data_IF_605724574710
#
_entry.id   IF_605724574710
#
_cell.length_a   1.000
_cell.length_b   1.000
_cell.length_c   1.000
_cell.angle_alpha   90.00
_cell.angle_beta   90.00
_cell.angle_gamma   90.00
#
_symmetry.space_group_name_H-M   'P 1'
#
loop_
_entity.id
_entity.type
_entity.pdbx_description
1 polymer ?
#
# COMPACT_ATOMS: atom_id res chain seq x y z
N UNK A 1 9.20 -37.55 -2.43
CA UNK A 1 8.02 -37.99 -2.31
C UNK A 1 7.55 -38.17 -0.84
N UNK A 2 8.03 -38.16 0.33
CA UNK A 2 7.99 -37.82 1.65
C UNK A 2 7.82 -37.40 2.59
N UNK A 3 7.96 -35.87 2.31
CA UNK A 3 8.18 -34.51 2.64
C UNK A 3 6.80 -33.65 2.42
N UNK A 4 6.21 -33.99 1.50
CA UNK A 4 4.59 -33.27 1.06
C UNK A 4 3.52 -33.75 1.79
N UNK A 5 3.60 -34.92 2.42
CA UNK A 5 2.55 -35.76 3.11
C UNK A 5 2.56 -35.13 4.56
N UNK A 6 3.46 -34.28 5.50
CA UNK A 6 3.85 -34.15 6.57
C UNK A 6 2.98 -32.72 6.55
N UNK A 7 3.56 -31.63 5.67
CA UNK A 7 2.85 -30.68 5.50
C UNK A 7 1.00 -30.65 5.75
N UNK A 8 0.61 -31.80 4.83
CA UNK A 8 -0.75 -31.73 4.54
C UNK A 8 -1.50 -33.14 6.10
N UNK A 9 -0.99 -33.25 6.55
CA UNK A 9 -1.49 -33.63 8.17
C UNK A 9 -1.42 -32.69 9.26
N UNK A 10 -0.57 -31.68 9.24
CA UNK A 10 -0.95 -30.44 9.86
C UNK A 10 -1.98 -29.35 9.86
N UNK A 11 -2.17 -29.29 8.54
CA UNK A 11 -3.68 -28.81 8.15
C UNK A 11 -4.93 -29.59 8.26
N UNK A 12 -4.75 -30.62 9.07
CA UNK A 12 -5.97 -31.46 9.08
C UNK A 12 -6.51 -32.05 10.19
N UNK A 13 -5.12 -31.69 11.20
CA UNK A 13 -5.21 -31.45 12.91
C UNK A 13 -5.89 -30.64 13.40
N UNK A 14 -5.95 -29.44 12.35
CA UNK A 14 -6.80 -27.70 13.33
C UNK A 14 -8.59 -27.99 13.68
N UNK A 15 -8.88 -28.68 12.90
CA UNK A 15 -10.46 -28.89 12.48
C UNK A 15 -11.23 -29.74 13.04
N UNK A 16 -10.45 -29.83 14.14
CA UNK A 16 -11.29 -30.25 15.58
C UNK A 16 -11.45 -28.94 17.21
N UNK A 17 -12.48 -28.10 16.75
CA UNK A 17 -13.27 -27.17 18.40
C UNK A 17 -13.07 -26.33 18.23
N UNK A 18 -12.64 -25.17 17.36
CA UNK A 18 -12.53 -23.70 17.73
C UNK A 18 -13.84 -23.54 17.13
N UNK A 19 -15.35 -23.04 17.89
CA UNK A 19 -16.48 -22.40 17.46
C UNK A 19 -15.55 -20.66 17.73
N UNK A 20 -14.82 -20.41 17.24
CA UNK A 20 -13.85 -19.01 16.98
C UNK A 20 -15.30 -18.01 16.12
N UNK A 21 -15.50 -17.12 16.45
CA UNK A 21 -16.30 -16.52 16.13
C UNK A 21 -15.60 -15.74 14.64
N UNK A 22 -16.04 -16.42 13.45
CA UNK A 22 -15.41 -16.15 12.55
C UNK A 22 -16.82 -15.41 12.03
N UNK A 23 -15.82 -13.72 11.84
CA UNK A 23 -16.19 -12.27 10.95
C UNK A 23 -16.02 -12.22 10.07
N UNK A 24 -17.18 -12.42 8.77
CA UNK A 24 -17.49 -11.76 7.38
C UNK A 24 -17.68 -10.74 6.84
N UNK A 25 -16.85 -9.64 6.90
CA UNK A 25 -17.48 -8.09 6.71
C UNK A 25 -17.23 -8.18 4.81
N UNK A 26 -18.42 -7.79 3.75
CA UNK A 26 -18.73 -6.93 3.00
C UNK A 26 -18.46 -5.58 3.19
N UNK A 27 -17.98 -5.04 2.36
CA UNK A 27 -17.48 -3.16 2.47
C UNK A 27 -17.56 -2.42 0.95
N UNK A 28 -17.60 -1.61 0.99
CA UNK A 28 -17.14 -0.64 -0.63
C UNK A 28 -16.97 0.90 -0.02
N UNK A 29 -17.09 1.68 -1.14
CA UNK A 29 -16.89 2.81 -1.17
C UNK A 29 -17.62 2.89 -2.75
N UNK A 30 -18.10 3.62 -3.32
CA UNK A 30 -19.04 4.36 -4.11
C UNK A 30 -18.92 5.82 -4.47
N UNK A 31 -17.75 6.18 -5.53
CA UNK A 31 -17.49 7.60 -5.48
C UNK A 31 -17.71 7.89 -7.09
N UNK A 32 -18.22 9.19 -7.22
CA UNK A 32 -18.43 9.68 -8.65
C UNK A 32 -18.61 11.25 -9.08
N UNK A 33 -18.36 11.84 -9.51
CA UNK A 33 -18.77 13.16 -9.83
C UNK A 33 -19.37 13.57 -11.17
N UNK A 34 -20.18 14.85 -11.46
CA UNK A 34 -20.14 15.07 -12.84
C UNK A 34 -18.76 16.19 -12.51
N UNK A 35 -18.15 16.43 -13.47
CA UNK A 35 -17.29 17.70 -13.66
C UNK A 35 -17.33 18.60 -14.95
N UNK A 36 -17.46 19.82 -14.69
CA UNK A 36 -17.42 21.05 -15.84
C UNK A 36 -16.22 21.65 -15.86
N UNK A 37 -15.23 21.85 -16.71
CA UNK A 37 -13.83 22.27 -17.32
C UNK A 37 -14.24 23.16 -18.56
N UNK A 38 -13.42 24.42 -18.25
CA UNK A 38 -13.15 24.96 -19.55
C UNK A 38 -11.83 25.33 -19.13
N UNK A 39 -11.12 25.22 -20.66
CA UNK A 39 -9.53 25.73 -20.93
C UNK A 39 -10.28 26.75 -21.71
N UNK A 40 -9.07 27.81 -21.82
CA UNK A 40 -9.34 28.87 -22.98
C UNK A 40 -8.74 28.45 -24.28
N UNK A 41 -9.39 28.42 -25.11
CA UNK A 41 -9.56 28.02 -26.60
C UNK A 41 -10.08 26.71 -26.71
N UNK A 42 -10.87 25.98 -26.06
CA UNK A 42 -11.44 24.95 -26.09
C UNK A 42 -12.69 24.94 -25.85
N UNK A 43 -13.78 23.91 -26.06
CA UNK A 43 -14.95 23.77 -25.93
C UNK A 43 -14.99 23.28 -24.09
N UNK A 44 -16.20 23.67 -23.61
CA UNK A 44 -16.47 23.65 -22.27
C UNK A 44 -17.20 22.14 -22.10
N UNK A 45 -16.05 21.32 -21.89
CA UNK A 45 -16.02 19.67 -21.51
C UNK A 45 -17.40 19.20 -20.02
N UNK A 46 -17.80 18.58 -20.05
CA UNK A 46 -18.48 17.64 -18.73
C UNK A 46 -19.05 16.51 -19.52
N UNK A 47 -18.40 16.14 -17.90
CA UNK A 47 -17.25 15.02 -17.57
C UNK A 47 -18.66 13.97 -16.79
N UNK A 48 -18.23 12.82 -16.72
CA UNK A 48 -18.59 11.89 -15.26
C UNK A 48 -17.30 11.10 -14.98
N UNK A 49 -16.94 11.50 -13.93
CA UNK A 49 -15.32 11.50 -13.02
C UNK A 49 -15.46 10.49 -12.11
N UNK A 50 -14.92 9.35 -12.26
CA UNK A 50 -14.92 8.24 -11.26
C UNK A 50 -13.98 8.43 -10.30
N UNK A 51 -14.15 7.99 -8.98
CA UNK A 51 -13.07 7.92 -7.83
C UNK A 51 -12.58 9.56 -7.42
N UNK A 52 -13.26 10.48 -7.81
CA UNK A 52 -12.53 11.97 -7.36
C UNK A 52 -12.01 11.93 -5.61
N UNK A 53 -12.92 11.71 -5.00
CA UNK A 53 -12.06 11.63 -3.69
C UNK A 53 -11.47 9.99 -3.33
N UNK A 54 -11.95 8.80 -3.71
CA UNK A 54 -11.58 7.46 -3.33
C UNK A 54 -12.44 7.08 -4.11
N UNK A 55 -11.05 5.88 -5.18
CA UNK A 55 -11.24 4.94 -5.82
C UNK A 55 -12.44 4.33 -5.66
N UNK A 56 -13.45 3.76 -6.42
CA UNK A 56 -14.23 3.19 -5.83
C UNK A 56 -14.24 1.55 -5.82
N UNK A 57 -14.55 0.97 -4.68
CA UNK A 57 -14.02 -0.64 -4.78
C UNK A 57 -15.55 -1.03 -3.90
N UNK A 58 -15.24 -2.49 -3.91
CA UNK A 58 -16.19 -3.58 -2.93
C UNK A 58 -15.04 -4.39 -2.52
N UNK A 59 -15.07 -5.19 -1.61
CA UNK A 59 -14.46 -6.20 -1.14
C UNK A 59 -15.03 -6.74 -0.06
N UNK A 60 -14.26 -7.98 0.48
CA UNK A 60 -14.42 -9.04 1.39
C UNK A 60 -13.39 -8.67 2.50
N UNK A 61 -13.42 -9.03 3.64
CA UNK A 61 -12.19 -8.92 4.85
C UNK A 61 -13.38 -9.88 5.72
N UNK A 62 -12.43 -10.67 6.20
CA UNK A 62 -12.95 -11.61 7.46
C UNK A 62 -11.36 -11.52 8.52
N UNK A 63 -11.97 -12.23 9.88
CA UNK A 63 -10.79 -12.74 10.95
C UNK A 63 -11.33 -13.57 11.69
N UNK A 64 -10.51 -15.05 11.74
CA UNK A 64 -10.88 -15.95 12.53
C UNK A 64 -9.92 -15.86 13.73
N UNK A 65 -10.13 -15.15 15.05
CA UNK A 65 -9.67 -16.24 16.58
C UNK A 65 -9.37 -17.40 16.56
N UNK A 66 -7.81 -17.73 16.23
CA UNK A 66 -7.63 -19.15 16.66
C UNK A 66 -7.28 -19.31 18.22
N UNK A 67 -7.48 -18.71 19.27
CA UNK A 67 -7.32 -18.38 20.29
C UNK A 67 -5.94 -17.61 20.73
N UNK A 68 -5.65 -17.47 21.51
CA UNK A 68 -4.14 -17.58 22.86
C UNK A 68 -3.87 -16.25 21.97
N UNK A 69 -4.27 -15.09 21.50
CA UNK A 69 -4.01 -14.13 20.84
C UNK A 69 -3.55 -14.24 19.37
N UNK A 70 -4.00 -15.16 19.04
CA UNK A 70 -3.51 -15.88 17.59
C UNK A 70 -5.15 -15.20 16.63
N UNK A 71 -4.50 -14.39 15.60
CA UNK A 71 -5.90 -14.35 15.01
C UNK A 71 -5.10 -14.49 12.79
N UNK A 72 -6.38 -15.45 12.37
CA UNK A 72 -6.09 -14.95 11.16
C UNK A 72 -7.28 -14.10 9.92
N UNK A 73 -6.32 -13.35 8.97
CA UNK A 73 -7.50 -12.32 8.70
C UNK A 73 -6.85 -12.73 7.31
N UNK A 74 -8.01 -12.21 6.33
CA UNK A 74 -7.57 -12.01 4.92
C UNK A 74 -8.41 -10.62 4.25
N UNK A 75 -8.69 -10.36 3.60
CA UNK A 75 -8.52 -9.13 2.69
C UNK A 75 -8.85 -9.20 1.43
N UNK A 76 -9.67 -8.99 0.46
CA UNK A 76 -9.76 -9.38 -0.97
C UNK A 76 -10.92 -7.79 -1.61
N UNK A 77 -10.21 -7.08 -2.41
CA UNK A 77 -10.47 -5.53 -2.35
C UNK A 77 -10.28 -5.65 -4.31
N UNK A 78 -11.69 -5.26 -4.60
CA UNK A 78 -11.50 -4.86 -6.10
C UNK A 78 -12.25 -3.40 -6.14
N UNK A 79 -11.48 -2.77 -7.63
CA UNK A 79 -11.83 -1.40 -7.86
C UNK A 79 -12.54 -1.51 -9.02
N UNK A 80 -13.87 -0.34 -9.33
CA UNK A 80 -14.57 -0.58 -10.33
C UNK A 80 -14.46 0.86 -10.42
N UNK A 81 -15.25 1.27 -11.83
CA UNK A 81 -15.78 2.56 -12.53
C UNK A 81 -17.56 2.68 -12.32
N UNK A 82 -17.81 3.81 -11.63
CA UNK A 82 -18.92 3.68 -11.24
C UNK A 82 -19.97 3.96 -12.21
N UNK A 83 -19.56 4.97 -13.01
CA UNK A 83 -20.08 4.88 -14.49
C UNK A 83 -20.68 4.20 -15.21
N UNK A 84 -19.22 3.21 -15.65
CA UNK A 84 -20.13 2.15 -16.66
C UNK A 84 -19.48 0.78 -15.62
N UNK A 85 -19.32 0.68 -14.34
CA UNK A 85 -19.43 -0.70 -13.99
C UNK A 85 -18.20 -1.98 -14.31
N UNK A 86 -17.14 -1.16 -15.00
CA UNK A 86 -16.02 -1.52 -15.74
C UNK A 86 -15.32 -1.58 -14.39
N UNK A 87 -14.58 -3.13 -14.20
CA UNK A 87 -13.13 -3.11 -13.47
C UNK A 87 -12.16 -1.94 -13.31
N UNK A 88 -11.62 -2.01 -12.59
CA UNK A 88 -10.32 -0.97 -12.99
C UNK A 88 -9.20 -1.75 -13.32
N UNK A 89 -8.93 -2.74 -12.74
CA UNK A 89 -8.18 -3.57 -13.67
C UNK A 89 -8.60 -4.90 -14.06
N UNK A 90 -8.65 -5.27 -15.54
CA UNK A 90 -9.25 -6.49 -15.94
C UNK A 90 -8.61 -7.94 -15.82
N UNK A 91 -7.27 -7.73 -15.31
CA UNK A 91 -6.29 -9.00 -15.39
C UNK A 91 -5.96 -9.23 -14.29
N UNK A 92 -6.87 -8.74 -13.31
CA UNK A 92 -6.89 -9.05 -11.48
C UNK A 92 -8.30 -8.87 -10.81
N UNK A 93 -8.52 -10.69 -10.53
CA UNK A 93 -10.06 -10.30 -9.59
C UNK A 93 -9.92 -9.43 -8.85
N UNK A 94 -8.68 -9.13 -7.90
CA UNK A 94 -8.72 -9.08 -6.74
C UNK A 94 -7.62 -7.56 -6.51
N UNK A 95 -8.03 -6.60 -7.47
CA UNK A 95 -6.34 -5.61 -7.70
C UNK A 95 -5.84 -4.92 -7.30
N UNK A 96 -6.85 -4.36 -6.05
CA UNK A 96 -6.14 -3.37 -4.91
C UNK A 96 -5.86 -4.20 -4.07
N UNK A 97 -6.13 -5.12 -3.36
CA UNK A 97 -5.73 -5.96 -2.41
C UNK A 97 -6.34 -7.43 -2.43
N UNK A 98 -5.37 -8.23 -2.17
CA UNK A 98 -6.04 -9.64 -1.68
C UNK A 98 -4.38 -10.14 -1.12
N UNK A 99 -4.97 -10.13 0.21
CA UNK A 99 -3.96 -10.58 1.16
C UNK A 99 -4.52 -11.98 2.11
N UNK A 100 -3.81 -12.66 3.16
CA UNK A 100 -4.17 -13.11 4.43
C UNK A 100 -3.04 -12.47 5.35
N UNK A 101 -3.12 -12.88 6.02
CA UNK A 101 -2.47 -12.27 7.23
C UNK A 101 -2.71 -12.98 8.82
N UNK A 102 -1.60 -13.22 9.43
CA UNK A 102 -1.40 -13.92 10.68
C UNK A 102 -1.09 -12.93 11.78
N UNK A 103 -1.71 -12.39 12.58
CA UNK A 103 -1.30 -12.05 13.87
C UNK A 103 -1.03 -12.63 15.04
N UNK A 104 -0.42 -12.19 15.84
CA UNK A 104 -0.09 -13.52 17.13
C UNK A 104 0.80 -12.15 18.04
N UNK A 105 0.90 -12.59 19.23
CA UNK A 105 1.40 -11.93 20.40
C UNK A 105 2.96 -11.12 19.91
N UNK A 106 3.43 -12.25 18.87
CA UNK A 106 4.94 -11.56 18.30
C UNK A 106 4.71 -10.64 17.51
N UNK A 107 3.84 -9.92 16.80
CA UNK A 107 3.61 -9.02 15.99
C UNK A 107 2.67 -10.04 14.32
N UNK A 108 2.13 -8.81 13.75
CA UNK A 108 1.76 -9.77 12.39
C UNK A 108 2.42 -9.71 11.22
N UNK A 109 2.47 -10.85 10.77
CA UNK A 109 3.12 -11.51 9.54
C UNK A 109 1.43 -11.25 8.44
N UNK A 110 1.61 -10.78 7.08
CA UNK A 110 1.23 -10.72 6.20
C UNK A 110 2.00 -11.27 4.72
N UNK A 111 0.70 -11.93 3.64
CA UNK A 111 1.37 -12.14 2.96
C UNK A 111 0.16 -11.99 1.41
N UNK A 112 0.78 -11.28 0.19
CA UNK A 112 0.03 -11.05 -1.05
C UNK A 112 -0.17 -9.99 -2.10
N UNK A 113 -0.99 -9.15 -2.44
CA UNK A 113 -0.85 -8.19 -3.24
C UNK A 113 -1.51 -6.98 -2.35
N UNK A 114 -0.83 -6.28 -1.95
CA UNK A 114 -0.91 -4.87 -1.50
C UNK A 114 -0.47 -3.72 -1.78
N UNK A 115 -0.28 -2.22 -1.17
CA UNK A 115 0.39 -1.28 -1.59
C UNK A 115 2.20 -1.69 -0.86
N UNK A 116 2.53 -1.00 -1.01
CA UNK A 116 4.04 -0.56 -0.06
C UNK A 116 4.05 -0.23 1.11
N UNK A 117 4.98 0.56 1.51
CA UNK A 117 5.43 0.85 3.14
C UNK A 117 5.15 2.62 2.74
N UNK A 118 5.17 3.33 1.51
CA UNK A 118 4.62 4.86 1.12
C UNK A 118 3.99 4.36 0.46
N UNK A 119 3.09 3.35 0.24
CA UNK A 119 2.11 3.57 -1.37
C UNK A 119 0.14 4.19 -0.14
N UNK A 120 -0.20 5.28 -0.88
CA UNK A 120 -1.35 5.95 -0.74
C UNK A 120 -2.66 4.23 -0.86
N UNK A 121 -2.61 2.94 -0.44
CA UNK A 121 -3.34 1.91 -0.91
C UNK A 121 -2.78 1.17 0.08
N UNK A 122 -3.70 0.27 0.21
CA UNK A 122 -3.46 -0.74 1.19
C UNK A 122 -3.88 -0.79 2.50
N UNK A 123 -3.39 -2.09 3.31
CA UNK A 123 -3.75 -1.56 4.96
C UNK A 123 -2.78 -1.65 5.83
N UNK A 124 -1.25 -1.65 4.69
CA UNK A 124 0.16 -1.85 5.36
C UNK A 124 0.90 -0.58 5.29
N UNK A 125 0.72 0.26 4.45
CA UNK A 125 1.34 1.63 4.21
C UNK A 125 1.18 2.84 5.77
N UNK A 126 2.61 3.25 6.18
CA UNK A 126 2.68 3.63 7.23
C UNK A 126 2.75 5.32 7.11
N UNK A 127 2.45 5.97 5.48
CA UNK A 127 1.80 7.73 5.42
C UNK A 127 0.49 7.51 5.75
N UNK A 128 -0.54 6.83 6.19
CA UNK A 128 -1.65 6.93 6.18
C UNK A 128 -1.76 8.06 7.42
N UNK A 129 -1.16 7.87 8.91
CA UNK A 129 -1.48 8.95 9.80
C UNK A 129 -1.65 10.30 9.06
N UNK A 130 -0.99 10.76 8.39
CA UNK A 130 -0.56 12.74 8.01
C UNK A 130 -1.75 12.68 7.04
N UNK A 131 -2.80 13.67 7.21
CA UNK A 131 -3.45 14.20 6.38
C UNK A 131 -3.19 15.04 4.98
N UNK A 132 -1.89 14.87 5.24
CA UNK A 132 -1.14 15.67 3.63
C UNK A 132 -1.47 14.37 3.08
N UNK A 133 -1.31 13.25 3.20
CA UNK A 133 -1.14 12.01 2.02
C UNK A 133 -2.01 11.47 1.75
N UNK A 134 -3.88 12.13 2.04
CA UNK A 134 -4.93 10.95 2.06
C UNK A 134 -5.65 11.56 1.01
N UNK A 135 -5.61 12.67 0.49
CA UNK A 135 -6.63 13.61 -0.24
C UNK A 135 -5.96 13.70 -1.68
N UNK A 136 -6.48 13.46 -3.14
CA UNK A 136 -6.21 14.38 -3.98
C UNK A 136 -6.34 15.79 -4.14
N UNK A 137 -7.48 16.45 -3.10
CA UNK A 137 -8.12 17.72 -3.42
C UNK A 137 -8.21 18.13 -2.02
N UNK A 138 -8.10 17.59 -0.88
CA UNK A 138 -7.83 18.54 0.43
C UNK A 138 -6.63 19.15 0.49
N UNK A 139 -5.21 18.57 -0.15
CA UNK A 139 -4.23 19.67 0.42
C UNK A 139 -3.35 20.10 -0.62
N UNK A 140 -4.13 20.06 -2.13
CA UNK A 140 -3.10 20.93 -2.83
C UNK A 140 -2.41 19.75 -3.63
N UNK A 141 -2.36 18.45 -4.09
CA UNK A 141 -2.00 17.45 -5.10
C UNK A 141 -0.31 17.16 -4.65
N UNK A 142 -0.41 16.43 -3.09
CA UNK A 142 1.07 16.13 -2.81
C UNK A 142 1.36 14.77 -3.58
N UNK A 143 0.41 13.93 -3.78
CA UNK A 143 0.61 13.01 -5.16
C UNK A 143 1.28 12.63 -5.75
N UNK A 144 1.52 14.44 -6.54
CA UNK A 144 2.50 14.60 -7.40
C UNK A 144 4.08 15.50 -6.77
N UNK A 145 3.75 15.55 -5.47
CA UNK A 145 5.41 15.77 -4.65
C UNK A 145 6.24 14.67 -4.38
N UNK A 146 5.94 13.75 -4.22
CA UNK A 146 6.52 12.74 -3.05
C UNK A 146 6.24 11.23 -4.32
N UNK A 147 7.40 10.41 -4.51
CA UNK A 147 7.44 9.30 -5.05
C UNK A 147 7.04 8.39 -3.92
N UNK A 148 5.98 8.00 -4.36
CA UNK A 148 5.08 6.68 -3.78
C UNK A 148 5.58 5.36 -3.98
N UNK A 149 5.01 4.35 -3.48
CA UNK A 149 4.91 3.07 -3.75
C UNK A 149 3.53 2.73 -4.45
N UNK A 150 3.76 1.84 -5.10
CA UNK A 150 2.39 1.18 -5.92
C UNK A 150 1.91 -0.22 -5.60
N UNK A 151 1.59 -0.66 -5.41
CA UNK A 151 0.56 -2.26 -5.47
C UNK A 151 1.74 -2.95 -5.83
N UNK A 152 1.74 -4.28 -5.13
CA UNK A 152 2.64 -5.06 -5.37
C UNK A 152 2.19 -6.27 -5.18
N UNK A 153 2.26 -7.63 -6.42
CA UNK A 153 1.79 -8.84 -5.87
C UNK A 153 3.60 -9.57 -5.17
N UNK A 154 2.79 -10.60 -4.52
CA UNK A 154 4.38 -11.36 -4.18
C UNK A 154 4.69 -11.04 -2.67
N UNK A 155 3.64 -9.67 -1.84
CA UNK A 155 4.73 -8.58 -0.52
C UNK A 155 4.32 -9.93 0.73
N UNK A 156 5.44 -10.09 1.31
CA UNK A 156 5.62 -10.81 2.37
C UNK A 156 6.32 -9.42 3.62
N UNK A 157 5.17 -9.70 4.53
CA UNK A 157 5.10 -7.98 5.45
C UNK A 157 5.41 -9.09 7.40
N UNK A 158 6.05 -8.16 8.04
CA UNK A 158 5.87 -8.09 9.50
C UNK A 158 6.07 -7.45 10.25
N UNK A 159 4.99 -6.88 10.60
CA UNK A 159 5.19 -5.64 11.76
C UNK A 159 5.43 -5.81 13.14
N UNK A 160 6.19 -5.52 14.03
CA UNK A 160 5.95 -5.90 15.48
C UNK A 160 4.71 -5.59 16.24
N UNK A 161 4.66 -6.24 17.40
CA UNK A 161 3.77 -5.46 18.47
C UNK A 161 3.44 -4.39 18.49
N UNK A 162 2.70 -3.46 19.14
CA UNK A 162 2.67 -1.93 19.38
C UNK A 162 3.53 -2.18 20.62
N UNK A 163 4.79 -1.23 20.59
CA UNK A 163 5.40 -0.98 21.38
C UNK A 163 5.59 0.51 22.09
N UNK A 164 4.27 0.63 22.97
CA UNK A 164 3.90 2.15 23.82
C UNK A 164 3.38 3.07 22.51
N UNK A 165 3.09 3.40 21.17
CA UNK A 165 2.92 3.71 19.85
C UNK A 165 4.36 3.55 19.06
N UNK A 166 4.81 2.52 19.22
CA UNK A 166 6.20 2.62 18.22
C UNK A 166 5.57 1.10 17.81
N UNK A 167 5.92 1.32 15.91
CA UNK A 167 5.50 -0.11 15.51
C UNK A 167 6.90 0.22 14.44
N UNK A 168 7.55 -1.45 13.88
CA UNK A 168 8.38 -1.25 12.89
C UNK A 168 8.05 -2.42 12.02
N UNK A 169 8.21 -2.27 11.06
CA UNK A 169 7.75 -2.77 9.64
C UNK A 169 8.48 -3.25 8.80
N UNK A 170 8.45 -4.32 8.41
CA UNK A 170 9.42 -4.78 7.03
C UNK A 170 8.49 -5.40 6.09
N UNK A 171 9.03 -5.09 5.14
CA UNK A 171 8.09 -5.72 4.00
C UNK A 171 9.14 -6.06 2.37
N UNK A 172 9.11 -6.96 2.02
CA UNK A 172 9.62 -7.75 0.44
C UNK A 172 8.73 -8.00 -0.11
N UNK A 173 9.00 -7.81 -1.86
CA UNK A 173 8.05 -8.31 -2.51
C UNK A 173 8.80 -8.48 -3.95
N UNK A 174 8.46 -9.67 -4.98
CA UNK A 174 9.29 -9.90 -5.77
C UNK A 174 8.46 -9.89 -7.31
N UNK A 175 7.08 -9.28 -6.88
CA UNK A 175 6.16 -9.27 -7.95
C UNK A 175 5.86 -7.67 -8.15
N UNK A 176 6.84 -6.36 -8.30
CA UNK A 176 6.84 -5.26 -8.93
C UNK A 176 6.23 -5.03 -9.99
N UNK A 177 6.36 -6.17 -10.93
CA UNK A 177 5.92 -6.27 -12.68
C UNK A 177 4.68 -7.17 -12.63
N UNK A 178 4.02 -6.40 -13.56
CA UNK A 178 2.55 -7.25 -13.57
C UNK A 178 3.01 -9.28 -14.12
N UNK A 179 3.84 -9.59 -13.95
CA UNK A 179 4.66 -10.63 -14.26
C UNK A 179 5.45 -11.07 -13.52
N UNK A 180 5.05 -11.12 -12.30
CA UNK A 180 5.76 -11.51 -11.49
C UNK A 180 5.91 -13.20 -11.18
N UNK A 181 4.62 -14.02 -11.47
CA UNK A 181 4.65 -15.15 -11.66
C UNK A 181 4.99 -16.27 -12.65
N UNK A 182 5.77 -15.38 -13.72
CA UNK A 182 6.25 -16.22 -14.68
C UNK A 182 7.51 -16.26 -14.94
N UNK A 183 8.51 -15.77 -14.21
CA UNK A 183 10.06 -15.35 -14.49
C UNK A 183 10.42 -16.34 -12.83
N UNK A 184 12.12 -16.07 -13.40
CA UNK A 184 12.97 -17.10 -12.27
C UNK A 184 13.21 -15.79 -11.05
N UNK A 185 12.97 -16.40 -9.93
CA UNK A 185 12.90 -15.13 -8.46
C UNK A 185 14.14 -14.31 -8.77
N UNK A 186 15.60 -14.88 -9.16
CA UNK A 186 16.80 -14.34 -9.50
C UNK A 186 16.82 -13.20 -10.68
N UNK A 187 16.03 -12.95 -11.24
CA UNK A 187 15.39 -12.47 -12.77
C UNK A 187 14.47 -11.16 -12.42
N UNK A 188 13.54 -11.31 -10.95
CA UNK A 188 12.32 -10.65 -10.75
C UNK A 188 13.17 -9.15 -10.59
N UNK A 189 12.29 -8.09 -10.72
CA UNK A 189 12.20 -6.37 -9.92
C UNK A 189 11.77 -7.27 -8.49
N UNK A 190 12.50 -6.77 -7.55
CA UNK A 190 12.41 -6.70 -6.28
C UNK A 190 12.08 -5.88 -5.26
N UNK A 191 11.21 -5.65 -4.50
CA UNK A 191 11.43 -4.53 -3.26
C UNK A 191 12.10 -5.13 -1.72
N UNK A 192 12.53 -4.20 -1.29
CA UNK A 192 12.40 -3.97 0.34
C UNK A 192 12.37 -2.54 1.37
N UNK A 193 11.40 -2.60 1.70
CA UNK A 193 11.00 -1.52 2.80
C UNK A 193 11.13 -2.15 4.40
N UNK A 194 11.83 -1.41 4.91
CA UNK A 194 11.54 -1.06 6.43
C UNK A 194 10.94 0.17 6.57
N UNK A 195 10.35 0.26 7.98
CA UNK A 195 9.73 1.54 8.61
C UNK A 195 10.16 1.79 9.16
N UNK A 196 9.41 2.51 10.35
CA UNK A 196 9.35 2.92 11.66
C UNK A 196 7.87 4.06 12.03
N UNK A 197 7.55 3.45 12.55
CA UNK A 197 5.91 4.18 13.08
C UNK A 197 5.50 4.32 14.35
N UNK A 198 5.24 5.44 14.68
CA UNK A 198 5.14 6.22 16.09
C UNK A 198 3.71 6.70 15.65
N UNK A 199 2.60 6.18 16.75
CA UNK A 199 1.20 7.03 16.94
C UNK A 199 0.63 6.73 18.15
N UNK A 200 0.87 7.80 19.34
CA UNK A 200 0.86 7.84 20.58
C UNK A 200 -0.35 9.40 20.72
N UNK A 201 -1.30 9.35 21.18
CA UNK A 201 -1.73 10.69 21.61
C UNK A 201 -2.16 11.72 20.64
N UNK A 202 -1.91 12.90 20.63
CA UNK A 202 -1.60 14.35 19.52
C UNK A 202 -0.22 13.58 18.80
N UNK A 203 0.55 12.99 18.67
CA UNK A 203 1.80 12.71 17.96
C UNK A 203 1.72 11.52 16.97
N UNK A 204 1.74 11.80 15.82
CA UNK A 204 1.95 11.29 14.60
C UNK A 204 3.03 11.25 13.95
N UNK A 205 4.37 10.12 14.00
CA UNK A 205 5.41 10.20 13.24
C UNK A 205 6.04 8.76 12.01
N UNK A 206 6.10 8.92 11.27
CA UNK A 206 6.63 8.00 9.98
C UNK A 206 7.62 8.15 9.84
N UNK A 207 9.18 7.14 9.09
CA UNK A 207 10.07 6.94 8.79
C UNK A 207 10.35 5.80 7.79
N UNK A 208 10.54 5.91 6.96
CA UNK A 208 10.91 4.34 5.89
C UNK A 208 11.92 4.68 4.92
N UNK A 209 12.74 3.54 4.75
CA UNK A 209 13.50 3.31 3.56
C UNK A 209 13.09 1.97 2.59
N UNK A 210 13.19 2.71 1.52
CA UNK A 210 12.27 1.65 0.69
C UNK A 210 13.73 1.46 -0.74
N UNK A 211 14.24 0.25 -1.13
CA UNK A 211 14.68 -0.01 -1.63
C UNK A 211 13.89 -0.76 -3.12
N UNK A 212 14.33 -0.50 -3.90
CA UNK A 212 13.30 -1.61 -5.45
C UNK A 212 14.80 -1.85 -6.56
N UNK A 213 14.88 -2.76 -6.40
CA UNK A 213 16.36 -3.34 -7.38
C UNK A 213 15.55 -3.86 -8.47
N UNK A 214 16.16 -3.35 -9.68
CA UNK A 214 15.94 -3.57 -11.02
C UNK A 214 16.57 -4.92 -11.77
N UNK A 215 16.45 -6.05 -11.58
CA UNK A 215 17.25 -7.09 -12.15
C UNK A 215 16.49 -7.07 -13.54
N UNK A 216 15.39 -7.09 -13.43
CA UNK A 216 14.66 -7.60 -14.94
C UNK A 216 15.30 -6.28 -16.28
N UNK A 217 15.61 -5.04 -15.53
CA UNK A 217 16.12 -3.88 -16.86
C UNK A 217 17.51 -3.96 -16.48
N UNK A 218 18.13 -4.66 -15.81
CA UNK A 218 19.54 -4.78 -15.67
C UNK A 218 20.05 -3.26 -15.21
N UNK A 219 19.71 -2.71 -14.23
CA UNK A 219 19.43 -1.60 -13.77
C UNK A 219 20.01 -1.33 -12.29
N UNK A 220 20.43 -0.14 -12.26
CA UNK A 220 21.40 -0.04 -10.52
C UNK A 220 19.66 0.37 -9.76
N UNK A 221 19.67 -0.64 -8.52
CA UNK A 221 18.35 0.00 -7.59
C UNK A 221 18.60 1.37 -7.39
N UNK A 222 17.02 1.50 -7.05
CA UNK A 222 16.58 2.64 -6.48
C UNK A 222 16.13 2.73 -5.42
N UNK A 223 16.92 3.90 -4.49
CA UNK A 223 16.47 4.01 -2.93
C UNK A 223 15.58 5.42 -2.63
N UNK A 224 14.86 5.15 -1.76
CA UNK A 224 13.82 6.19 -1.14
C UNK A 224 13.85 6.09 0.37
N UNK A 225 14.35 7.27 0.87
CA UNK A 225 13.89 7.45 2.44
C UNK A 225 12.99 8.22 2.57
N UNK A 226 11.89 8.41 2.82
CA UNK A 226 10.76 9.31 3.42
C UNK A 226 10.43 9.50 5.02
N UNK A 227 10.30 10.63 5.42
CA UNK A 227 9.68 10.79 6.72
C UNK A 227 8.61 12.32 7.09
N UNK A 228 8.08 11.43 7.62
CA UNK A 228 6.46 12.83 8.03
C UNK A 228 6.16 12.79 9.60
N UNK A 229 5.46 13.50 9.63
CA UNK A 229 5.02 13.57 10.91
C UNK A 229 3.61 14.63 10.99
N UNK A 230 2.70 14.43 11.89
CA UNK A 230 1.73 15.17 12.50
C UNK A 230 1.76 16.04 14.12
N UNK A 231 1.53 16.85 14.28
CA UNK A 231 1.49 16.97 15.70
C UNK A 231 -0.04 18.02 15.73
N UNK A 232 -0.82 17.64 16.76
CA UNK A 232 -2.77 18.18 17.07
C UNK A 232 -1.97 18.78 18.11
N UNK A 233 -1.93 20.45 18.27
CA UNK A 233 -2.16 21.58 19.32
C UNK A 233 -3.77 21.27 19.72
N UNK A 234 -4.47 20.65 19.46
CA UNK A 234 -6.16 20.96 19.58
C UNK A 234 -6.52 22.24 18.90
N UNK A 235 -6.26 23.36 18.77
CA UNK A 235 -7.01 24.68 18.19
C UNK A 235 -6.04 24.32 16.56
N UNK A 236 -5.10 23.63 16.57
CA UNK A 236 -4.47 23.55 14.78
C UNK A 236 -3.71 22.31 14.67
N UNK A 237 -3.73 21.62 14.11
CA UNK A 237 -2.63 20.29 13.49
C UNK A 237 -0.98 21.16 12.83
N UNK A 238 -0.14 20.82 12.93
CA UNK A 238 0.85 21.01 12.02
C UNK A 238 1.17 19.52 11.27
N UNK A 239 1.91 19.63 10.45
CA UNK A 239 2.39 18.42 9.30
C UNK A 239 3.53 19.10 8.62
N UNK A 240 4.33 18.37 8.32
CA UNK A 240 5.98 18.20 7.80
C UNK A 240 6.08 17.03 7.34
N UNK A 241 6.93 16.39 6.43
CA UNK A 241 7.33 15.62 5.43
C UNK A 241 8.51 16.01 4.87
N UNK A 242 9.47 14.70 4.36
CA UNK A 242 10.91 15.21 3.79
C UNK A 242 10.90 14.02 3.33
N UNK A 243 11.03 13.93 1.81
CA UNK A 243 11.52 12.97 0.95
C UNK A 243 12.99 13.05 0.40
N UNK A 244 13.71 12.08 0.58
CA UNK A 244 15.14 12.07 -0.39
C UNK A 244 15.01 10.80 -1.20
N UNK A 245 14.92 10.67 -2.66
CA UNK A 245 15.29 9.85 -3.40
C UNK A 245 16.48 9.61 -4.28
N UNK A 246 17.26 8.41 -4.77
CA UNK A 246 17.85 8.17 -5.11
C UNK A 246 18.35 7.36 -6.30
N UNK A 247 18.71 7.71 -7.63
CA UNK A 247 18.20 7.20 -8.53
C UNK A 247 16.73 6.53 -8.79
N UNK A 248 15.85 7.02 -9.02
CA UNK A 248 14.34 7.22 -9.01
C UNK A 248 14.04 7.02 -9.90
N UNK A 249 14.57 7.21 -11.22
CA UNK A 249 14.40 7.63 -12.90
C UNK A 249 13.63 6.16 -13.54
N UNK A 250 13.11 5.30 -12.67
CA UNK A 250 12.45 3.74 -12.89
C UNK A 250 11.82 3.25 -12.29
N UNK A 251 10.76 3.98 -10.99
CA UNK A 251 9.76 3.79 -9.86
C UNK A 251 8.62 3.32 -10.91
N UNK A 252 7.91 2.10 -10.24
CA UNK A 252 6.65 2.00 -10.79
C UNK A 252 5.86 3.17 -10.17
N UNK A 253 5.77 4.08 -10.35
CA UNK A 253 5.47 5.54 -9.59
C UNK A 253 4.08 6.11 -10.66
N UNK A 254 3.28 6.65 -9.61
CA UNK A 254 2.19 8.02 -10.20
C UNK A 254 2.63 9.04 -10.90
N UNK A 255 2.72 9.52 -12.01
CA UNK A 255 3.18 10.59 -12.48
C UNK A 255 4.43 11.67 -12.93
N UNK A 256 5.77 11.18 -11.83
CA UNK A 256 7.02 11.76 -11.63
C UNK A 256 8.03 11.36 -12.13
N UNK A 257 8.24 9.82 -11.76
CA UNK A 257 9.39 8.73 -12.59
C UNK A 257 9.77 9.67 -13.63
N UNK A 258 8.75 9.38 -14.69
CA UNK A 258 8.96 9.82 -16.15
C UNK A 258 9.71 11.40 -16.84
N UNK A 259 9.35 12.05 -15.52
CA UNK A 259 9.96 13.77 -15.89
C UNK A 259 11.50 13.75 -15.18
N UNK A 260 12.37 12.62 -14.51
CA UNK A 260 13.32 12.63 -13.68
C UNK A 260 14.53 12.19 -14.93
N UNK A 261 14.44 11.95 -16.04
CA UNK A 261 15.10 11.48 -16.84
C UNK A 261 15.57 10.22 -16.80
N UNK A 262 16.89 9.53 -18.03
CA UNK A 262 17.54 8.42 -18.02
C UNK A 262 18.68 7.95 -17.03
N UNK A 263 19.07 9.42 -16.40
CA UNK A 263 20.22 9.07 -15.44
C UNK A 263 19.95 8.91 -13.79
N UNK A 264 18.75 8.99 -13.84
CA UNK A 264 17.93 9.18 -12.15
C UNK A 264 18.41 10.17 -11.28
N UNK A 265 17.58 10.82 -10.47
CA UNK A 265 17.72 12.05 -10.11
C UNK A 265 17.80 11.74 -8.45
N UNK A 266 18.59 12.68 -8.15
CA UNK A 266 18.49 12.68 -6.47
C UNK A 266 17.27 13.58 -6.07
N UNK A 267 16.11 13.56 -5.67
CA UNK A 267 14.98 14.44 -5.33
C UNK A 267 15.34 14.87 -3.71
N UNK A 268 15.00 16.00 -3.50
CA UNK A 268 14.95 16.51 -1.80
C UNK A 268 13.56 16.99 -1.86
N UNK A 269 12.48 16.59 -1.26
CA UNK A 269 11.35 17.47 -1.08
C UNK A 269 10.85 17.48 0.19
N UNK A 270 10.60 18.63 0.84
CA UNK A 270 10.09 18.93 1.84
C UNK A 270 8.85 19.45 2.11
N UNK A 271 8.21 19.65 3.16
CA UNK A 271 6.24 19.69 2.87
C UNK A 271 6.30 20.56 4.46
N UNK A 272 5.79 21.42 4.73
CA UNK A 272 5.41 21.67 5.99
C UNK A 272 3.72 22.69 5.67
N UNK A 273 3.10 22.09 6.74
CA UNK A 273 1.42 22.47 6.65
C UNK A 273 1.02 22.52 7.72
#
# INVERSE_FOLDING_TARGET
MKKSAFFAALLCAVSSGAYAASDVTLYGVVDGAVSVSKVKGQAARVGFDNGIWAGSRFGIKGNEDLGSGYNLGFILEQGFKTFSGDAMNSSKAFARQSTLSLSTPFGTFAAGRTGGLSSDCGTYNILHGSSLWTSYYSTGNIYGTFILSDRMDNVLLYNTPDMNGSTVHFMYSNGMGENGDEQKWSKDDHYYGVGYEYAKGRALFSAMWEMYDHKEHNLKSSQIFTMGGSYDFGSFSLYGAYQFAYRASRLPTYAFANELGPKGANQHLSLIH
#
